data_IF_596465044134
#
_entry.id   IF_596465044134
#
_cell.length_a   1.000
_cell.length_b   1.000
_cell.length_c   1.000
_cell.angle_alpha   90.00
_cell.angle_beta   90.00
_cell.angle_gamma   90.00
#
_symmetry.space_group_name_H-M   'P 1'
#
loop_
_entity.id
_entity.type
_entity.pdbx_description
1 polymer ?
#
# COMPACT_ATOMS: atom_id res chain seq x y z
N UNK A 1 -23.28 25.19 6.13
CA UNK A 1 -21.38 24.74 7.04
C UNK A 1 -21.41 23.11 6.10
N UNK A 2 -20.44 22.65 5.40
CA UNK A 2 -20.31 21.69 4.91
C UNK A 2 -20.43 20.50 6.12
N UNK A 3 -20.86 19.67 5.92
CA UNK A 3 -20.40 18.51 7.05
C UNK A 3 -19.05 17.85 7.16
N UNK A 4 -18.59 18.02 8.67
CA UNK A 4 -17.72 17.47 8.88
C UNK A 4 -17.09 15.99 8.35
N UNK A 5 -15.88 16.25 7.27
CA UNK A 5 -15.24 15.11 6.68
C UNK A 5 -14.81 13.88 7.41
N UNK A 6 -15.46 12.95 7.44
CA UNK A 6 -14.87 11.90 8.22
C UNK A 6 -13.83 10.89 7.35
N UNK A 7 -12.74 10.79 7.86
CA UNK A 7 -11.42 10.15 7.53
C UNK A 7 -11.46 8.86 6.93
N UNK A 8 -11.23 8.46 5.25
CA UNK A 8 -11.63 6.70 5.15
C UNK A 8 -10.60 6.11 5.91
N UNK A 9 -10.92 4.40 5.96
CA UNK A 9 -9.93 3.68 6.38
C UNK A 9 -8.84 3.52 5.89
N UNK A 10 -7.88 3.23 5.95
CA UNK A 10 -6.79 2.39 5.26
C UNK A 10 -7.58 0.99 4.86
N UNK A 11 -6.89 0.58 3.37
CA UNK A 11 -7.54 -0.19 3.10
C UNK A 11 -6.58 -1.57 2.89
N UNK A 12 -5.34 -1.37 1.70
CA UNK A 12 -4.03 -1.93 1.82
C UNK A 12 -3.37 -0.97 0.80
N UNK A 13 -1.68 -1.63 0.64
CA UNK A 13 -0.96 -0.89 0.43
C UNK A 13 -0.40 -1.97 -1.12
N UNK A 14 0.10 -1.68 -2.64
CA UNK A 14 0.01 -2.45 -3.62
C UNK A 14 1.82 -2.29 -3.75
N UNK A 15 2.15 -3.26 -3.70
CA UNK A 15 3.49 -3.64 -3.37
C UNK A 15 3.98 -4.16 -5.40
N UNK A 16 4.64 -3.41 -6.02
CA UNK A 16 5.05 -4.61 -7.12
C UNK A 16 6.29 -5.36 -6.85
N UNK A 17 6.07 -6.42 -7.38
CA UNK A 17 7.53 -7.30 -7.05
C UNK A 17 7.73 -8.04 -8.50
N UNK A 18 8.53 -8.69 -8.52
CA UNK A 18 9.09 -9.27 -9.75
C UNK A 18 8.55 -10.47 -9.86
N UNK A 19 8.34 -11.64 -8.88
CA UNK A 19 7.23 -12.59 -8.64
C UNK A 19 6.97 -12.42 -7.23
N UNK A 20 5.61 -14.17 -7.13
CA UNK A 20 5.18 -14.27 -6.36
C UNK A 20 6.21 -15.39 -5.12
N UNK A 21 6.98 -16.07 -5.51
CA UNK A 21 7.82 -17.08 -4.69
C UNK A 21 8.64 -16.43 -4.18
N UNK A 22 9.15 -15.47 -4.88
CA UNK A 22 10.78 -14.47 -4.25
C UNK A 22 9.34 -13.81 -3.11
N UNK A 23 8.56 -13.03 -3.21
CA UNK A 23 8.42 -12.61 -2.29
C UNK A 23 7.62 -13.27 -1.07
N UNK A 24 7.01 -13.98 -1.50
CA UNK A 24 6.34 -15.00 -0.02
C UNK A 24 7.42 -15.46 0.88
N UNK A 25 8.85 -15.52 -0.33
CA UNK A 25 10.04 -16.23 0.78
C UNK A 25 10.41 -15.53 1.55
N UNK A 26 10.38 -13.82 0.98
CA UNK A 26 11.03 -12.83 2.08
C UNK A 26 9.93 -12.14 3.17
N UNK A 27 8.38 -12.10 2.62
CA UNK A 27 7.52 -12.01 3.72
C UNK A 27 7.73 -13.08 4.92
N UNK A 28 8.16 -14.27 4.77
CA UNK A 28 7.87 -15.60 5.50
C UNK A 28 9.31 -15.66 6.29
N UNK A 29 10.14 -14.81 5.71
CA UNK A 29 11.71 -14.76 6.26
C UNK A 29 11.27 -13.77 7.54
N UNK A 30 10.05 -12.51 7.36
CA UNK A 30 10.12 -11.42 7.72
C UNK A 30 8.94 -11.86 9.20
N UNK A 31 8.64 -13.41 9.08
CA UNK A 31 7.51 -13.80 9.64
C UNK A 31 6.10 -13.49 10.01
N UNK A 32 5.98 -13.50 8.36
CA UNK A 32 4.30 -12.70 7.88
C UNK A 32 3.99 -14.12 7.36
N UNK A 33 2.70 -14.07 7.68
CA UNK A 33 2.29 -15.47 6.98
C UNK A 33 1.43 -14.91 5.97
N UNK A 34 1.58 -15.70 4.48
CA UNK A 34 0.98 -15.01 3.29
C UNK A 34 0.10 -15.62 2.60
N UNK A 35 -0.82 -15.44 2.39
CA UNK A 35 -2.09 -16.06 1.85
C UNK A 35 -1.40 -16.91 0.40
N UNK A 36 -2.54 -17.67 -0.12
CA UNK A 36 -2.69 -18.15 -1.04
C UNK A 36 -2.25 -17.42 -2.20
N UNK A 37 -1.63 -17.84 -3.62
CA UNK A 37 -2.15 -16.98 -4.98
C UNK A 37 -3.39 -16.48 -5.50
N UNK A 38 -3.39 -15.59 -5.67
CA UNK A 38 -4.75 -15.16 -6.27
C UNK A 38 -4.53 -14.15 -7.63
N UNK A 39 -5.37 -14.36 -8.45
CA UNK A 39 -5.29 -14.12 -10.12
C UNK A 39 -6.24 -12.58 -10.48
N UNK A 40 -5.65 -12.18 -10.70
CA UNK A 40 -6.56 -10.67 -11.35
C UNK A 40 -7.38 -10.77 -13.14
N UNK A 41 -8.62 -11.09 -13.34
CA UNK A 41 -8.51 -11.40 -14.83
C UNK A 41 -7.97 -10.22 -15.78
N UNK A 42 -7.03 -9.79 -15.22
CA UNK A 42 -6.32 -8.82 -16.21
C UNK A 42 -4.62 -8.93 -16.48
N UNK A 43 -4.46 -10.04 -15.97
CA UNK A 43 -3.33 -10.82 -16.51
C UNK A 43 -1.82 -10.32 -15.04
N UNK A 44 -2.65 -9.66 -14.27
CA UNK A 44 -1.71 -9.53 -12.94
C UNK A 44 -2.12 -10.70 -11.82
N UNK A 45 -1.22 -10.61 -10.92
CA UNK A 45 -1.68 -12.17 -9.86
C UNK A 45 -1.06 -11.10 -8.18
N UNK A 46 -1.91 -11.42 -7.06
CA UNK A 46 -1.02 -10.91 -5.82
C UNK A 46 -0.82 -12.46 -4.62
N UNK A 47 0.19 -12.01 -3.95
CA UNK A 47 -0.09 -12.92 -2.72
C UNK A 47 -0.17 -11.95 -1.24
N UNK A 48 -1.33 -11.82 -0.95
CA UNK A 48 -1.49 -10.87 0.35
C UNK A 48 -1.19 -11.52 1.41
N UNK A 49 -0.55 -10.25 2.15
CA UNK A 49 -0.58 -10.68 4.00
C UNK A 49 -1.71 -9.75 5.04
N UNK A 50 -2.34 -10.40 5.38
CA UNK A 50 -3.78 -9.83 5.54
C UNK A 50 -3.41 -9.59 7.16
N UNK A 51 -3.84 -8.27 7.86
CA UNK A 51 -3.73 -7.88 9.24
C UNK A 51 -4.75 -7.93 10.10
N UNK A 52 -4.79 -8.22 11.26
CA UNK A 52 -5.74 -7.89 12.61
C UNK A 52 -6.64 -7.12 12.39
N UNK A 53 -6.44 -5.58 12.23
CA UNK A 53 -7.04 -4.26 12.06
C UNK A 53 -7.80 -4.03 10.69
N UNK A 54 -7.43 -5.10 10.07
CA UNK A 54 -8.49 -5.07 8.48
C UNK A 54 -7.04 -4.84 7.10
N UNK A 55 -6.36 -4.16 7.72
CA UNK A 55 -5.50 -3.63 6.28
C UNK A 55 -4.59 -5.16 5.97
N UNK A 56 -3.84 -4.84 4.36
CA UNK A 56 -3.37 -5.31 3.96
C UNK A 56 -2.23 -5.00 3.49
N UNK A 57 -1.06 -5.91 2.78
CA UNK A 57 -0.68 -5.36 1.85
C UNK A 57 -0.89 -6.56 0.94
N UNK A 58 -0.41 -5.77 -0.54
CA UNK A 58 -0.79 -6.77 -1.60
C UNK A 58 0.41 -6.50 -2.63
N UNK A 59 1.17 -7.68 -2.24
CA UNK A 59 2.73 -8.11 -3.20
C UNK A 59 2.38 -8.35 -4.81
N UNK A 60 2.62 -7.34 -5.53
CA UNK A 60 2.02 -7.71 -7.09
C UNK A 60 2.91 -8.45 -7.63
N UNK A 61 2.48 -9.17 -8.89
CA UNK A 61 3.35 -9.90 -9.79
C UNK A 61 2.38 -9.72 -11.18
N UNK A 62 3.07 -9.99 -12.11
CA UNK A 62 2.54 -10.34 -13.71
C UNK A 62 3.00 -11.66 -13.90
N UNK A 63 1.26 -12.22 -13.68
CA UNK A 63 1.05 -13.39 -14.28
C UNK A 63 0.83 -13.47 -15.74
N UNK A 64 0.66 -12.81 -16.41
CA UNK A 64 0.40 -12.84 -18.03
C UNK A 64 1.16 -11.67 -18.97
N UNK A 65 1.89 -11.19 -19.08
CA UNK A 65 2.66 -10.20 -20.01
C UNK A 65 1.80 -9.34 -20.87
N UNK A 66 0.74 -10.67 -21.83
CA UNK A 66 0.42 -10.14 -22.83
C UNK A 66 -1.13 -10.03 -22.46
N UNK A 67 -1.89 -10.61 -21.45
CA UNK A 67 -2.67 -10.12 -20.76
C UNK A 67 -3.39 -8.35 -20.00
N UNK A 68 -1.68 -8.64 -19.76
CA UNK A 68 -1.36 -6.96 -18.81
C UNK A 68 -1.37 -6.03 -20.21
N UNK A 69 -0.49 -6.28 -21.06
CA UNK A 69 -0.52 -5.11 -22.17
C UNK A 69 -1.92 -5.19 -22.91
N UNK A 70 -2.64 -5.63 -22.77
CA UNK A 70 -3.43 -5.74 -23.87
C UNK A 70 -4.82 -5.27 -22.81
N UNK A 71 -4.90 -5.38 -21.42
CA UNK A 71 -5.53 -4.56 -20.00
C UNK A 71 -5.37 -3.22 -20.18
N UNK A 72 -4.20 -3.12 -20.54
CA UNK A 72 -3.04 -1.38 -20.45
C UNK A 72 -3.91 -0.92 -21.14
N UNK A 73 -3.78 -1.28 -22.89
CA UNK A 73 -4.05 -0.78 -24.20
C UNK A 73 -5.60 -0.43 -23.95
N UNK A 74 -6.26 -1.10 -23.49
CA UNK A 74 -8.00 -1.38 -23.46
C UNK A 74 -8.98 -0.33 -22.15
N UNK A 75 -7.72 0.52 -21.58
CA UNK A 75 -7.79 1.39 -20.79
C UNK A 75 -7.80 0.81 -19.09
N UNK A 76 -7.32 -0.48 -18.79
CA UNK A 76 -6.81 -0.57 -17.48
C UNK A 76 -6.31 0.00 -16.73
N UNK A 77 -6.68 1.11 -16.06
CA UNK A 77 -5.59 2.14 -15.74
C UNK A 77 -4.93 1.66 -14.17
N UNK A 78 -5.47 0.71 -13.73
CA UNK A 78 -4.93 -0.19 -12.38
C UNK A 78 -3.51 -0.52 -13.10
N UNK A 79 -3.53 -1.45 -14.32
CA UNK A 79 -2.25 -2.11 -14.91
C UNK A 79 -1.59 -1.41 -15.81
N UNK A 80 -2.00 -0.14 -16.41
CA UNK A 80 -1.64 0.77 -16.89
C UNK A 80 -0.18 1.40 -16.08
N UNK A 81 -0.98 1.79 -14.97
CA UNK A 81 -0.05 2.25 -13.69
C UNK A 81 1.19 1.28 -13.01
N UNK A 82 0.65 0.08 -13.04
CA UNK A 82 1.58 -0.89 -12.82
C UNK A 82 3.01 -0.88 -13.86
N UNK A 83 2.52 -0.66 -15.06
CA UNK A 83 3.55 -1.09 -16.35
C UNK A 83 4.23 0.29 -16.06
N UNK A 84 3.55 1.55 -16.16
CA UNK A 84 4.68 2.69 -15.89
C UNK A 84 5.41 2.56 -14.35
N UNK A 85 5.25 2.08 -13.31
CA UNK A 85 5.51 2.10 -11.95
C UNK A 85 6.59 1.35 -12.44
N UNK A 86 7.24 0.17 -12.95
CA UNK A 86 7.96 -1.14 -13.24
C UNK A 86 8.62 -0.68 -14.50
N UNK A 87 8.42 0.05 -15.43
CA UNK A 87 9.28 0.80 -16.45
C UNK A 87 10.22 1.40 -15.85
N UNK A 88 9.49 2.64 -14.98
CA UNK A 88 10.36 3.71 -14.64
C UNK A 88 11.35 3.65 -13.35
N UNK A 89 10.99 2.22 -12.30
CA UNK A 89 11.33 2.44 -11.63
C UNK A 89 12.18 1.13 -11.52
N UNK A 90 11.29 0.02 -10.88
CA UNK A 90 11.85 -1.06 -11.05
C UNK A 90 10.92 -2.50 -10.63
N UNK A 91 10.82 -3.64 -10.94
CA UNK A 91 9.85 -4.58 -10.71
C UNK A 91 9.90 -4.66 -8.91
N UNK A 92 10.84 -4.46 -8.11
CA UNK A 92 10.01 -4.26 -6.71
C UNK A 92 9.92 -3.10 -5.86
N UNK A 93 8.65 -2.61 -5.26
CA UNK A 93 8.68 -1.02 -5.38
C UNK A 93 7.76 -1.25 -4.11
N UNK A 94 6.52 0.02 -4.22
CA UNK A 94 5.81 0.76 -3.56
C UNK A 94 5.05 1.41 -4.22
N UNK A 95 3.58 1.55 -5.04
CA UNK A 95 3.41 2.46 -6.41
C UNK A 95 1.76 3.02 -5.70
N UNK A 96 1.43 2.17 -4.85
CA UNK A 96 0.12 2.78 -4.61
C UNK A 96 -0.34 2.45 -2.35
N UNK A 97 -1.24 3.63 -2.02
CA UNK A 97 -1.77 3.21 -1.00
C UNK A 97 -3.46 2.94 -1.18
N UNK A 98 -4.12 2.60 -0.55
CA UNK A 98 -5.70 2.28 -1.17
C UNK A 98 -6.13 2.57 0.18
N UNK A 99 -7.28 3.18 0.07
CA UNK A 99 -8.32 3.59 0.98
C UNK A 99 -10.04 3.12 0.46
N UNK A 100 -10.60 2.45 2.09
CA UNK A 100 -11.86 1.76 1.97
C UNK A 100 -13.14 2.93 1.16
N UNK A 101 -13.98 2.67 0.39
CA UNK A 101 -15.27 3.12 -0.17
C UNK A 101 -16.18 2.25 0.29
N UNK A 102 -17.30 3.41 0.29
CA UNK A 102 -18.38 3.14 0.60
C UNK A 102 -19.32 3.78 -0.92
N UNK A 103 -19.16 4.04 -2.25
CA UNK A 103 -20.00 4.66 -3.02
C UNK A 103 -18.57 5.21 -3.98
N UNK A 104 -17.87 3.77 -4.93
CA UNK A 104 -16.24 4.21 -5.74
C UNK A 104 -17.32 4.97 -6.82
N UNK A 105 -18.17 5.29 -7.24
CA UNK A 105 -18.74 5.66 -7.98
C UNK A 105 -18.73 7.37 -8.29
N UNK A 106 -19.26 7.93 -6.77
CA UNK A 106 -19.10 8.87 -6.24
C UNK A 106 -17.74 9.68 -6.11
N UNK A 107 -16.60 8.83 -5.57
CA UNK A 107 -15.57 8.98 -5.54
C UNK A 107 -15.06 9.40 -6.87
N UNK A 108 -15.16 8.66 -8.26
CA UNK A 108 -14.35 9.08 -9.15
C UNK A 108 -15.09 10.36 -10.00
N UNK A 109 -16.88 10.33 -9.73
CA UNK A 109 -17.33 11.90 -10.06
C UNK A 109 -16.38 12.94 -9.16
N UNK A 110 -16.20 12.58 -7.66
CA UNK A 110 -15.57 13.71 -7.20
C UNK A 110 -14.04 13.77 -7.87
N UNK A 111 -13.66 12.95 -7.65
CA UNK A 111 -11.76 13.11 -8.30
C UNK A 111 -12.24 14.01 -9.76
N UNK A 112 -12.58 13.35 -10.71
CA UNK A 112 -12.82 14.18 -11.90
C UNK A 112 -13.19 15.58 -11.76
N UNK A 113 -14.15 15.83 -10.80
CA UNK A 113 -14.62 17.52 -10.72
C UNK A 113 -13.76 18.07 -9.81
N UNK A 114 -12.82 17.50 -9.15
CA UNK A 114 -11.48 18.02 -8.56
C UNK A 114 -10.35 18.29 -9.51
N UNK A 115 -9.96 17.68 -10.90
CA UNK A 115 -9.02 17.29 -11.58
C UNK A 115 -7.81 16.59 -10.98
N UNK A 116 -8.55 15.61 -10.09
CA UNK A 116 -7.36 14.71 -9.62
C UNK A 116 -7.53 13.42 -10.01
N UNK A 117 -8.44 12.98 -11.28
CA UNK A 117 -9.12 11.75 -11.84
C UNK A 117 -7.32 10.89 -12.16
N UNK A 118 -7.23 9.56 -12.04
CA UNK A 118 -6.42 9.06 -12.72
C UNK A 118 -7.08 7.95 -13.79
N UNK A 119 -8.01 8.44 -14.35
CA UNK A 119 -8.60 7.87 -15.54
C UNK A 119 -9.70 7.09 -15.12
N UNK A 120 -10.10 6.23 -16.05
CA UNK A 120 -11.44 5.62 -15.91
C UNK A 120 -11.56 4.81 -14.35
N UNK A 121 -12.86 4.80 -14.21
CA UNK A 121 -12.93 3.62 -12.81
C UNK A 121 -13.28 2.22 -13.33
N UNK A 122 -12.60 1.06 -12.38
CA UNK A 122 -12.06 -0.39 -13.27
C UNK A 122 -13.09 -1.00 -11.89
N UNK A 123 -13.96 -1.81 -12.45
CA UNK A 123 -15.26 -2.41 -12.53
C UNK A 123 -14.26 -3.94 -12.35
N UNK A 124 -14.13 -5.09 -11.32
CA UNK A 124 -14.22 -6.59 -12.07
C UNK A 124 -14.58 -7.29 -10.80
N UNK A 125 -14.65 -8.47 -11.33
CA UNK A 125 -14.73 -9.72 -10.51
C UNK A 125 -14.35 -10.91 -10.06
N UNK A 126 -14.08 -11.40 -9.82
CA UNK A 126 -12.79 -12.78 -9.62
C UNK A 126 -13.25 -13.98 -8.46
N UNK A 127 -12.98 -15.04 -8.62
CA UNK A 127 -13.62 -15.97 -7.44
C UNK A 127 -12.97 -16.10 -6.10
N UNK A 128 -13.52 -16.12 -4.96
CA UNK A 128 -12.64 -16.56 -3.96
C UNK A 128 -13.07 -18.23 -3.52
N UNK A 129 -11.83 -18.59 -3.30
CA UNK A 129 -11.92 -20.44 -2.95
C UNK A 129 -11.97 -20.62 -1.55
N UNK A 130 -12.97 -20.99 -0.61
CA UNK A 130 -12.78 -21.09 0.55
C UNK A 130 -12.14 -22.04 0.85
N UNK A 131 -11.49 -22.37 2.46
CA UNK A 131 -10.73 -23.75 2.91
C UNK A 131 -11.87 -24.84 3.03
N UNK A 132 -12.85 -24.84 2.48
CA UNK A 132 -14.41 -25.64 2.27
C UNK A 132 -13.64 -26.37 0.94
N UNK A 133 -13.32 -25.53 -0.20
CA UNK A 133 -13.66 -26.35 -1.14
C UNK A 133 -14.44 -24.81 -1.87
N UNK A 134 -15.28 -24.22 -1.25
CA UNK A 134 -16.67 -23.97 -2.04
C UNK A 134 -16.02 -22.58 -2.83
N UNK A 135 -16.45 -21.85 -3.50
CA UNK A 135 -16.47 -20.83 -4.36
C UNK A 135 -17.67 -19.74 -4.11
N UNK A 136 -16.71 -18.18 -4.02
CA UNK A 136 -17.88 -17.22 -4.08
C UNK A 136 -17.11 -16.44 -5.12
N UNK A 137 -18.20 -15.42 -5.52
CA UNK A 137 -17.55 -14.39 -6.72
C UNK A 137 -17.14 -12.93 -5.40
N UNK A 138 -16.33 -12.44 -5.37
CA UNK A 138 -16.27 -11.45 -5.06
C UNK A 138 -16.16 -10.24 -5.95
N UNK A 139 -16.40 -8.96 -5.94
CA UNK A 139 -16.20 -7.90 -6.60
C UNK A 139 -16.17 -6.44 -6.61
N UNK A 140 -15.23 -5.68 -6.88
CA UNK A 140 -14.81 -4.45 -6.63
C UNK A 140 -15.01 -3.82 -7.34
N UNK A 141 -15.26 -2.13 -6.95
CA UNK A 141 -14.94 -1.06 -7.52
C UNK A 141 -13.81 -0.19 -7.31
N UNK A 142 -12.86 0.32 -8.47
CA UNK A 142 -12.08 0.79 -8.24
C UNK A 142 -11.98 2.74 -8.62
N UNK A 143 -11.49 3.28 -7.84
CA UNK A 143 -11.77 5.10 -8.54
C UNK A 143 -9.99 5.69 -8.29
N UNK A 144 -9.25 5.86 -8.91
CA UNK A 144 -8.22 6.16 -9.06
C UNK A 144 -8.40 7.81 -9.00
N UNK A 145 -6.66 8.08 -8.05
CA UNK A 145 -6.72 9.15 -7.81
C UNK A 145 -5.44 9.85 -8.13
N UNK A 146 -4.61 10.87 -8.96
CA UNK A 146 -3.22 11.39 -9.36
C UNK A 146 -3.21 12.24 -9.65
N UNK A 147 -1.78 12.77 -9.48
CA UNK A 147 -1.25 13.86 -10.09
C UNK A 147 -0.36 13.56 -10.85
N UNK A 148 -0.07 14.79 -12.28
CA UNK A 148 0.93 14.41 -13.61
C UNK A 148 2.12 14.53 -12.59
N UNK A 149 2.40 15.58 -11.67
CA UNK A 149 3.74 15.07 -11.09
C UNK A 149 4.07 14.51 -9.74
N UNK A 150 3.95 13.42 -9.71
CA UNK A 150 3.76 11.90 -9.21
C UNK A 150 3.67 10.73 -10.32
N UNK A 151 4.15 10.62 -11.69
CA UNK A 151 3.91 9.38 -12.74
C UNK A 151 3.98 8.47 -11.57
N UNK A 152 4.96 8.46 -10.44
CA UNK A 152 5.17 7.05 -9.76
C UNK A 152 4.29 6.33 -8.48
N UNK A 153 3.82 7.12 -8.24
CA UNK A 153 2.39 7.13 -6.97
C UNK A 153 1.62 7.39 -7.43
N UNK A 154 0.57 6.71 -6.73
CA UNK A 154 -0.88 7.36 -6.99
C UNK A 154 -1.81 6.68 -5.85
N UNK A 155 -3.08 6.82 -5.12
CA UNK A 155 -3.68 6.58 -4.85
C UNK A 155 -5.49 6.01 -5.16
N UNK A 156 -5.81 5.36 -4.86
CA UNK A 156 -7.49 4.97 -5.52
C UNK A 156 -8.15 4.31 -4.32
N UNK A 157 -9.83 4.70 -4.28
CA UNK A 157 -10.72 4.07 -3.27
C UNK A 157 -10.99 2.76 -3.91
N UNK A 158 -11.51 1.95 -2.70
CA UNK A 158 -12.03 0.80 -3.40
C UNK A 158 -13.53 0.26 -2.75
N UNK A 159 -14.41 -0.27 -3.45
CA UNK A 159 -15.65 -0.53 -3.03
C UNK A 159 -15.59 -2.03 -3.15
N UNK A 160 -15.78 -2.51 -2.29
CA UNK A 160 -15.72 -4.00 -1.97
C UNK A 160 -17.96 -4.24 -1.88
N UNK A 161 -18.06 -5.09 -3.02
CA UNK A 161 -19.65 -5.20 -3.29
C UNK A 161 -20.40 -6.61 -2.83
N UNK A 162 -19.61 -7.33 -2.93
CA UNK A 162 -20.12 -8.81 -2.83
C UNK A 162 -18.94 -9.53 -2.40
N UNK A 163 -17.73 -9.13 -1.34
CA UNK A 163 -16.98 -9.61 -0.73
C UNK A 163 -17.29 -10.74 0.39
N UNK A 164 -17.39 -11.81 0.24
CA UNK A 164 -17.67 -12.84 1.23
C UNK A 164 -16.97 -12.90 2.41
N UNK A 165 -17.47 -12.67 3.85
CA UNK A 165 -16.70 -12.85 5.18
C UNK A 165 -16.05 -14.28 5.08
N UNK A 166 -14.55 -13.81 4.64
CA UNK A 166 -13.75 -15.13 5.06
C UNK A 166 -13.15 -15.09 6.60
N UNK A 167 -13.09 -15.95 7.00
CA UNK A 167 -12.12 -16.62 8.59
C UNK A 167 -10.62 -16.39 8.20
N UNK A 168 -10.26 -15.32 8.59
CA UNK A 168 -8.62 -15.06 8.24
C UNK A 168 -8.34 -14.69 9.35
N UNK A 169 -7.96 -15.94 10.79
CA UNK A 169 -7.73 -15.54 11.96
C UNK A 169 -6.33 -15.93 12.04
N UNK A 170 -6.12 -17.64 10.90
CA UNK A 170 -5.14 -17.97 10.73
C UNK A 170 -4.22 -17.61 9.73
N UNK A 171 -4.65 -16.74 8.78
CA UNK A 171 -3.53 -15.67 8.03
C UNK A 171 -3.27 -14.06 8.53
N UNK A 172 -3.80 -14.03 9.88
CA UNK A 172 -3.45 -12.86 10.29
C UNK A 172 -2.80 -12.50 12.03
N UNK A 173 -2.48 -13.83 12.46
CA UNK A 173 -2.00 -14.22 13.37
C UNK A 173 -0.57 -14.43 12.64
N UNK A 174 0.32 -13.27 12.76
CA UNK A 174 1.91 -13.54 12.63
C UNK A 174 2.60 -13.55 13.29
N UNK A 175 3.94 -14.63 13.16
CA UNK A 175 4.63 -15.17 14.26
C UNK A 175 5.60 -13.71 14.85
N UNK A 176 5.54 -12.74 13.47
CA UNK A 176 6.25 -11.60 14.19
C UNK A 176 5.54 -10.62 14.78
N UNK A 177 4.03 -11.30 15.43
CA UNK A 177 3.51 -10.26 16.46
C UNK A 177 3.40 -8.65 15.66
N UNK A 178 3.18 -8.82 14.55
CA UNK A 178 2.66 -7.43 13.47
C UNK A 178 0.83 -7.56 13.82
N UNK A 179 0.17 -6.56 13.94
CA UNK A 179 -1.17 -6.84 14.33
C UNK A 179 -1.61 -5.92 13.09
N UNK A 180 -1.07 -4.85 12.51
CA UNK A 180 -1.89 -3.75 11.26
C UNK A 180 -0.59 -2.37 11.03
N UNK A 181 -1.14 -2.13 9.94
CA UNK A 181 -0.18 -0.66 9.56
C UNK A 181 -0.59 0.34 10.33
N UNK A 182 0.34 0.91 10.76
CA UNK A 182 0.02 2.48 11.31
C UNK A 182 0.49 3.63 10.64
N UNK A 183 1.21 3.56 9.88
CA UNK A 183 2.06 4.58 9.25
C UNK A 183 2.32 4.48 7.65
N UNK A 184 1.89 4.94 6.92
CA UNK A 184 2.03 4.87 5.39
C UNK A 184 3.27 6.15 5.03
N UNK A 185 4.67 5.91 4.42
CA UNK A 185 5.46 6.95 4.41
C UNK A 185 5.93 6.92 2.79
N UNK A 186 6.03 7.99 2.75
CA UNK A 186 5.75 8.69 1.07
C UNK A 186 7.34 9.71 1.26
N UNK A 187 7.93 10.22 0.31
CA UNK A 187 8.71 11.40 0.02
C UNK A 187 8.85 12.34 -1.06
N UNK A 188 8.99 13.17 -0.52
CA UNK A 188 8.55 14.60 -1.93
C UNK A 188 9.61 15.74 -1.12
N UNK A 189 10.66 16.36 -1.87
CA UNK A 189 11.23 17.66 -1.62
C UNK A 189 10.34 18.63 -0.77
N UNK A 190 9.09 18.82 -1.38
CA UNK A 190 8.35 20.04 -1.31
C UNK A 190 6.96 19.14 -0.94
N UNK A 191 6.71 18.61 0.20
CA UNK A 191 5.90 17.67 0.78
C UNK A 191 4.20 18.31 0.41
N UNK A 192 4.19 19.33 0.88
CA UNK A 192 2.99 20.09 0.98
C UNK A 192 2.61 20.25 -0.54
N UNK A 193 3.63 20.03 -1.56
CA UNK A 193 2.88 20.75 -3.00
C UNK A 193 1.55 19.79 -3.28
N UNK A 194 1.41 17.89 -2.45
CA UNK A 194 0.94 16.54 -2.67
C UNK A 194 -0.70 16.97 -1.58
N UNK A 195 -0.20 17.92 -0.80
CA UNK A 195 -1.49 17.93 0.54
C UNK A 195 -2.88 18.36 -0.13
N UNK A 196 -3.04 18.73 -1.44
CA UNK A 196 -4.41 18.33 -1.59
C UNK A 196 -4.63 16.82 -2.22
N UNK A 197 -3.76 16.36 -2.93
CA UNK A 197 -4.14 15.20 -3.90
C UNK A 197 -4.19 14.10 -2.23
N UNK A 198 -3.57 14.19 -1.32
CA UNK A 198 -3.46 13.30 -0.39
C UNK A 198 -4.75 13.72 0.72
N UNK A 199 -5.18 14.83 0.71
CA UNK A 199 -6.06 15.29 1.70
C UNK A 199 -7.75 14.94 1.25
N UNK A 200 -7.74 15.01 0.02
CA UNK A 200 -9.17 14.60 -1.13
C UNK A 200 -8.88 13.13 -1.00
N UNK A 201 -7.94 12.20 -1.13
CA UNK A 201 -7.98 10.68 -1.22
C UNK A 201 -8.28 10.06 0.21
N UNK A 202 -7.53 10.65 1.18
CA UNK A 202 -7.85 10.06 2.66
C UNK A 202 -9.64 10.84 2.80
N UNK A 203 -10.05 11.64 2.23
CA UNK A 203 -11.24 12.60 2.88
C UNK A 203 -10.64 13.50 4.05
N UNK A 204 -9.87 13.79 4.13
CA UNK A 204 -9.23 14.87 5.59
C UNK A 204 -8.63 16.08 5.12
N UNK A 205 -8.61 17.02 5.11
CA UNK A 205 -7.70 18.15 4.75
C UNK A 205 -7.21 18.70 5.95
N UNK A 206 -7.59 18.02 7.43
CA UNK A 206 -6.36 18.41 8.26
C UNK A 206 -5.60 17.85 8.27
N UNK A 207 -4.25 18.85 8.13
CA UNK A 207 -3.40 18.55 7.56
C UNK A 207 -2.19 19.25 8.75
N UNK A 208 -1.36 17.86 9.29
CA UNK A 208 -0.30 18.74 10.62
C UNK A 208 1.19 19.26 9.31
N UNK A 209 1.86 19.89 9.22
CA UNK A 209 3.31 20.23 8.73
C UNK A 209 4.16 21.04 9.65
N UNK A 210 5.41 20.45 9.31
CA UNK A 210 6.44 20.73 10.06
C UNK A 210 7.97 21.04 9.25
N UNK A 211 8.63 21.22 9.73
CA UNK A 211 10.27 21.26 8.77
C UNK A 211 10.71 19.83 7.90
N UNK A 212 10.23 18.81 8.86
CA UNK A 212 10.29 17.35 7.94
C UNK A 212 9.61 17.01 7.06
N UNK A 213 8.61 17.46 7.06
CA UNK A 213 7.35 17.00 6.35
C UNK A 213 6.13 17.47 6.40
N UNK A 214 4.88 16.57 6.20
CA UNK A 214 3.30 16.05 6.11
C UNK A 214 3.10 15.68 6.79
N UNK A 215 1.72 15.67 7.51
CA UNK A 215 0.88 14.22 7.60
C UNK A 215 -0.42 14.41 7.84
N UNK A 216 -1.07 13.39 7.22
CA UNK A 216 -2.77 13.13 7.04
C UNK A 216 -3.29 11.85 7.44
N UNK A 217 -4.44 12.34 8.47
CA UNK A 217 -4.60 10.54 9.34
C UNK A 217 -5.80 10.49 8.43
N UNK A 218 -6.01 9.06 8.31
CA UNK A 218 -7.01 8.18 7.98
C UNK A 218 -7.47 7.73 9.12
N UNK A 219 -8.59 6.83 9.20
CA UNK A 219 -9.09 5.85 10.58
C UNK A 219 -8.16 4.87 10.52
N UNK A 220 -8.00 4.73 11.52
CA UNK A 220 -6.85 3.96 12.07
C UNK A 220 -4.83 3.59 11.19
N UNK A 221 -4.69 4.96 10.66
CA UNK A 221 -3.31 4.91 10.09
C UNK A 221 -3.47 6.14 9.44
N UNK A 222 -1.68 6.89 9.44
CA UNK A 222 -1.47 8.18 9.34
C UNK A 222 -0.74 8.01 7.72
N UNK A 223 -0.88 8.85 6.75
CA UNK A 223 -0.25 9.01 5.43
C UNK A 223 0.78 10.02 5.95
N UNK A 224 2.00 10.07 5.90
CA UNK A 224 3.13 10.91 5.82
C UNK A 224 4.24 10.87 4.46
N UNK A 225 4.17 12.67 4.58
CA UNK A 225 4.88 12.43 3.50
C UNK A 225 6.70 13.35 3.90
N UNK A 226 7.74 12.99 4.00
CA UNK A 226 8.65 13.25 3.94
C UNK A 226 9.86 13.90 2.83
N UNK A 227 10.03 15.34 3.68
CA UNK A 227 11.32 15.47 2.76
C UNK A 227 12.59 14.91 3.12
N UNK A 228 14.10 14.84 2.62
CA UNK A 228 15.13 14.57 2.99
C UNK A 228 15.38 14.85 4.41
N UNK A 229 15.32 15.33 4.80
CA UNK A 229 15.81 16.06 6.38
C UNK A 229 14.84 14.58 7.20
N UNK A 230 13.27 14.66 6.93
CA UNK A 230 12.45 14.04 7.52
C UNK A 230 12.78 12.49 7.52
N UNK A 231 13.21 12.26 6.48
CA UNK A 231 13.66 10.67 6.06
C UNK A 231 14.57 10.48 6.59
N UNK A 232 15.78 11.32 6.69
CA UNK A 232 17.47 10.62 7.45
C UNK A 232 16.75 10.85 8.76
N UNK A 233 16.10 11.67 9.91
CA UNK A 233 15.97 12.21 10.80
C UNK A 233 15.32 10.36 11.68
N UNK A 234 14.24 10.61 10.97
CA UNK A 234 13.05 9.72 11.29
C UNK A 234 13.20 8.20 10.89
N UNK A 235 14.02 7.94 9.72
CA UNK A 235 14.46 6.34 9.31
C UNK A 235 15.59 6.37 9.00
N UNK A 236 16.40 7.07 9.50
CA UNK A 236 18.25 6.96 8.74
C UNK A 236 18.30 6.84 7.24
N UNK A 237 17.33 7.00 6.58
CA UNK A 237 17.19 7.07 4.90
C UNK A 237 18.10 8.38 4.32
N UNK A 238 19.21 8.14 3.28
CA UNK A 238 19.56 9.32 3.06
C UNK A 238 19.92 8.63 1.69
N UNK A 239 18.64 9.85 0.97
CA UNK A 239 18.08 9.80 -0.50
C UNK A 239 19.25 10.69 -1.27
N UNK A 240 19.76 10.46 -1.89
CA UNK A 240 20.58 11.70 -2.64
C UNK A 240 19.99 12.08 -3.88
N UNK A 241 18.88 11.40 -4.34
CA UNK A 241 17.90 11.85 -5.79
C UNK A 241 17.55 13.01 -5.46
N UNK A 242 17.09 13.89 -6.76
CA UNK A 242 17.04 15.10 -6.93
C UNK A 242 15.78 15.17 -7.33
N UNK A 243 14.93 14.22 -7.87
CA UNK A 243 13.96 13.45 -8.36
C UNK A 243 12.31 14.44 -7.61
N UNK A 244 11.27 14.77 -8.31
CA UNK A 244 10.22 15.27 -7.58
C UNK A 244 9.36 14.33 -7.97
N UNK A 245 7.78 14.68 -7.17
CA UNK A 245 6.93 13.84 -7.52
C UNK A 245 7.33 12.68 -5.82
N UNK A 246 5.56 12.01 -5.76
CA UNK A 246 5.78 11.83 -4.38
C UNK A 246 6.35 9.60 -4.97
N UNK A 247 7.16 9.47 -3.56
CA UNK A 247 7.46 8.10 -3.94
C UNK A 247 7.22 7.54 -2.57
N UNK A 248 6.75 6.04 -2.73
CA UNK A 248 6.46 4.73 -1.85
C UNK A 248 8.03 4.35 -1.26
N UNK A 249 7.81 4.94 0.28
CA UNK A 249 9.19 4.57 0.72
C UNK A 249 9.28 3.67 2.21
N UNK A 250 8.00 3.71 3.11
CA UNK A 250 8.05 2.64 4.14
C UNK A 250 6.89 2.33 4.48
N UNK A 251 6.57 1.30 5.15
CA UNK A 251 5.40 1.20 6.20
C UNK A 251 5.72 0.75 6.87
N UNK A 252 5.02 0.86 8.14
CA UNK A 252 5.17 1.44 9.73
C UNK A 252 4.42 0.52 10.45
N UNK A 253 4.36 -1.09 11.12
CA UNK A 253 3.60 -1.70 11.80
C UNK A 253 3.63 -1.36 12.88
N UNK A 254 2.22 -1.93 13.59
CA UNK A 254 2.23 -2.09 14.83
C UNK A 254 2.61 -3.31 15.35
N UNK A 255 3.12 -3.51 16.46
CA UNK A 255 3.52 -4.73 16.60
C UNK A 255 3.58 -4.80 18.35
N UNK A 256 3.37 -6.13 19.00
CA UNK A 256 2.90 -6.37 20.11
C UNK A 256 4.35 -6.05 21.33
N UNK A 257 5.60 -7.15 20.84
CA UNK A 257 6.74 -6.77 21.00
C UNK A 257 8.21 -6.99 20.43
N UNK A 258 8.73 -5.72 20.40
CA UNK A 258 9.63 -5.57 19.82
C UNK A 258 10.70 -6.30 19.54
N UNK A 259 11.03 -6.82 20.66
CA UNK A 259 11.96 -7.56 21.46
C UNK A 259 12.31 -8.80 20.57
N UNK A 260 10.84 -9.18 20.98
CA UNK A 260 10.69 -10.63 20.05
C UNK A 260 10.46 -10.68 19.01
N UNK A 261 9.93 -9.37 18.36
CA UNK A 261 10.76 -9.39 16.52
C UNK A 261 12.26 -9.54 16.01
N UNK A 262 13.02 -8.45 16.86
CA UNK A 262 14.16 -8.21 16.64
C UNK A 262 14.87 -9.95 16.97
N UNK A 263 14.28 -10.41 17.79
CA UNK A 263 15.25 -11.76 17.39
C UNK A 263 14.88 -12.84 16.81
N UNK A 264 13.43 -12.60 16.45
CA UNK A 264 12.87 -13.33 14.88
C UNK A 264 13.60 -13.31 13.70
N UNK A 265 13.53 -11.81 13.59
CA UNK A 265 14.64 -11.49 12.28
C UNK A 265 16.22 -11.96 12.48
N UNK A 266 16.69 -11.88 13.62
CA UNK A 266 17.92 -12.27 13.72
C UNK A 266 18.01 -13.36 13.21
N UNK A 267 17.04 -14.13 13.96
CA UNK A 267 17.37 -16.01 13.48
C UNK A 267 17.11 -16.07 12.01
N UNK A 268 16.02 -15.37 11.69
CA UNK A 268 15.63 -15.43 10.05
C UNK A 268 17.05 -15.33 9.39
N UNK A 269 17.89 -14.62 9.46
CA UNK A 269 19.15 -14.15 9.09
C UNK A 269 18.95 -12.81 8.13
N UNK A 270 17.78 -11.83 8.26
CA UNK A 270 16.84 -11.03 8.37
C UNK A 270 18.11 -9.55 9.25
N UNK A 271 18.39 -8.45 8.41
CA UNK A 271 19.04 -7.68 9.07
C UNK A 271 18.10 -6.44 9.75
N UNK A 272 17.99 -6.04 10.60
CA UNK A 272 17.57 -4.94 10.69
C UNK A 272 18.13 -3.89 11.90
N UNK A 273 18.09 -2.54 11.81
CA UNK A 273 18.92 -1.70 12.68
C UNK A 273 17.95 -0.70 13.13
N UNK A 274 17.60 0.23 14.02
CA UNK A 274 17.10 0.70 15.57
C UNK A 274 17.66 2.29 14.98
N UNK A 275 16.04 2.86 14.84
CA UNK A 275 16.52 4.52 14.67
C UNK A 275 15.13 5.09 15.32
N UNK A 276 15.27 6.04 15.81
CA UNK A 276 14.07 6.78 16.25
C UNK A 276 13.27 5.60 16.86
N UNK A 277 13.48 5.00 17.99
CA UNK A 277 12.66 3.54 18.35
C UNK A 277 11.80 2.80 17.79
N UNK A 278 12.21 2.51 16.27
CA UNK A 278 11.61 1.81 15.50
C UNK A 278 12.62 0.92 15.47
N UNK A 279 12.21 -0.11 15.00
CA UNK A 279 12.99 -1.47 14.28
C UNK A 279 12.53 -1.34 12.38
N UNK A 280 14.07 -0.88 11.94
CA UNK A 280 14.03 -1.10 10.75
C UNK A 280 14.29 -1.98 9.43
N UNK A 281 13.85 -2.59 8.21
CA UNK A 281 14.38 -3.72 7.70
C UNK A 281 14.34 -2.97 6.17
N UNK A 282 15.70 -2.52 5.64
CA UNK A 282 16.05 -2.16 4.45
C UNK A 282 15.04 -3.07 3.32
N UNK A 283 14.54 -2.31 2.36
CA UNK A 283 14.53 -3.12 1.21
C UNK A 283 15.17 -3.96 0.55
N UNK A 284 14.52 -4.91 -0.03
CA UNK A 284 15.07 -6.47 -0.51
C UNK A 284 13.98 -7.05 -1.61
N UNK A 285 14.52 -7.72 -2.81
CA UNK A 285 13.69 -8.48 -3.26
C UNK A 285 12.65 -9.12 -3.04
N UNK A 286 11.54 -8.93 -3.57
CA UNK A 286 9.51 -9.47 -2.98
C UNK A 286 9.45 -8.71 -1.76
N UNK A 287 10.17 -7.57 -1.37
CA UNK A 287 9.14 -6.26 0.10
C UNK A 287 9.24 -5.37 -0.64
N UNK A 288 9.91 -4.44 -1.72
CA UNK A 288 9.91 -3.28 -2.44
C UNK A 288 10.01 -1.91 -1.37
N UNK A 289 9.36 -1.83 -0.21
CA UNK A 289 10.04 -0.89 0.77
C UNK A 289 10.37 -1.19 2.00
N UNK A 290 11.51 0.16 2.77
CA UNK A 290 11.49 0.07 4.18
C UNK A 290 10.47 -0.89 5.10
N UNK A 291 10.82 -1.57 6.03
CA UNK A 291 9.71 -2.08 6.28
C UNK A 291 10.13 -1.41 8.02
N UNK A 292 9.30 -0.66 8.82
CA UNK A 292 9.20 0.20 10.15
C UNK A 292 8.28 -0.54 10.99
N UNK A 293 8.47 -0.86 12.78
CA UNK A 293 8.31 -1.35 13.56
C UNK A 293 8.08 -0.92 14.76
N UNK A 294 7.15 -0.43 15.40
CA UNK A 294 7.11 0.11 16.28
C UNK A 294 5.76 -0.20 17.17
N UNK A 295 6.42 -0.40 18.46
CA UNK A 295 5.70 -1.02 19.49
C UNK A 295 4.43 -0.68 20.02
N UNK A 296 3.56 -1.57 20.08
CA UNK A 296 1.67 -0.92 20.29
C UNK A 296 1.97 -0.45 22.51
N UNK A 297 1.42 1.21 22.08
CA UNK A 297 1.92 1.88 23.59
C UNK A 297 0.41 1.93 23.61
#
# INVERSE_FOLDING_TARGET
MPSPRTPRPLDHLVLPVEDLDTARSRHSALGFIVAADARHPFGTENACVFFADGTYLEPLAIASREECEEAARTGNVFVARDQAYRFRRSDNGFSAFVVGSNDAEADHARFVELGMSGGEMLAFSRPMTFPDGSQQTASFKLAFASDLRSPDFFGFSVERINVPAAERSALTAHPNGVEGISEIILSEPNPTDFQYLIGELCNNRETEANSFGMSVELNGATVTVFNKAGLETHLGIVDPSRERGLLGRAVVYRVSDLQALAALLLKNNVTARQVAGRLIVDPAPGQGAFYCFEEIR
#
